data_IF_890192991651
#
_entry.id   IF_890192991651
#
_cell.length_a   1.000
_cell.length_b   1.000
_cell.length_c   1.000
_cell.angle_alpha   90.00
_cell.angle_beta   90.00
_cell.angle_gamma   90.00
#
_symmetry.space_group_name_H-M   'P 1'
#
loop_
_entity.id
_entity.type
_entity.pdbx_description
1 polymer ?
#
# COMPACT_ATOMS: atom_id res chain seq x y z
N UNK A 1 18.99 14.10 8.74
CA UNK A 1 17.94 12.99 8.23
C UNK A 1 16.29 13.73 7.51
N UNK A 2 16.12 13.40 6.89
CA UNK A 2 14.74 13.38 5.84
C UNK A 2 13.57 13.85 7.03
N UNK A 3 13.05 15.07 6.86
CA UNK A 3 11.63 14.73 7.86
C UNK A 3 10.75 14.63 6.86
N UNK A 4 9.92 13.66 7.51
CA UNK A 4 8.21 13.84 7.16
C UNK A 4 7.64 15.35 6.69
N UNK A 5 6.71 15.41 5.89
CA UNK A 5 6.52 16.76 5.53
C UNK A 5 5.22 16.74 6.98
N UNK A 6 5.14 18.32 7.45
CA UNK A 6 3.78 18.10 8.35
C UNK A 6 2.82 17.65 8.01
N UNK A 7 2.45 18.11 6.60
CA UNK A 7 1.21 17.63 5.82
C UNK A 7 0.92 16.09 5.67
N UNK A 8 1.79 15.23 5.77
CA UNK A 8 2.08 13.69 5.34
C UNK A 8 1.67 13.55 7.32
N UNK A 9 2.39 14.10 8.15
CA UNK A 9 2.60 13.50 9.00
C UNK A 9 1.35 13.73 9.83
N UNK A 10 0.44 14.97 9.33
CA UNK A 10 -1.18 15.17 9.90
C UNK A 10 -2.18 13.80 9.16
N UNK A 11 -1.71 13.25 7.83
CA UNK A 11 -2.52 12.20 7.60
C UNK A 11 -2.23 10.65 8.07
N UNK A 12 -1.07 10.64 8.48
CA UNK A 12 -0.27 9.34 9.07
C UNK A 12 -0.95 8.90 10.32
N UNK A 13 -1.46 7.50 10.17
CA UNK A 13 -1.85 6.99 11.46
C UNK A 13 -1.54 5.72 11.76
N UNK A 14 -1.41 4.99 13.06
CA UNK A 14 -1.33 3.81 13.74
C UNK A 14 -1.91 2.29 13.29
N UNK A 15 -1.72 1.28 12.37
CA UNK A 15 -2.23 0.43 11.98
C UNK A 15 -3.05 -0.39 13.05
N UNK A 16 -2.73 -0.23 14.26
CA UNK A 16 -3.05 -1.06 15.34
C UNK A 16 -4.30 -0.21 15.85
N UNK A 17 -3.91 0.87 16.37
CA UNK A 17 -4.98 1.65 17.14
C UNK A 17 -5.49 2.93 16.56
N UNK A 18 -5.08 3.65 15.32
CA UNK A 18 -5.68 4.68 14.87
C UNK A 18 -4.61 5.29 15.25
N UNK A 19 -4.37 6.09 16.27
CA UNK A 19 -3.66 6.95 16.88
C UNK A 19 -2.76 7.75 16.07
N UNK A 20 -2.73 9.06 16.31
CA UNK A 20 -1.65 9.90 15.11
C UNK A 20 -0.39 9.59 15.36
N UNK A 21 0.46 9.86 14.77
CA UNK A 21 2.01 9.81 14.54
C UNK A 21 2.94 11.04 14.39
N UNK A 22 3.86 11.28 15.48
CA UNK A 22 4.64 12.14 15.75
C UNK A 22 6.11 11.58 14.71
N UNK A 23 7.27 12.18 14.74
CA UNK A 23 8.15 12.23 13.79
C UNK A 23 8.95 12.26 14.90
N UNK A 24 10.13 11.10 15.65
CA UNK A 24 11.03 11.43 17.03
C UNK A 24 12.27 10.56 15.70
N UNK A 25 13.28 11.09 15.40
CA UNK A 25 14.25 10.99 14.46
C UNK A 25 13.96 9.89 13.61
N UNK A 26 14.38 8.86 13.71
CA UNK A 26 14.38 7.87 12.48
C UNK A 26 13.17 6.67 13.08
N UNK A 27 12.17 7.11 13.87
CA UNK A 27 11.02 6.43 14.34
C UNK A 27 9.66 7.40 14.36
N UNK A 28 8.44 6.60 13.54
CA UNK A 28 7.21 7.25 13.82
C UNK A 28 6.65 6.61 15.56
N UNK A 29 6.45 7.73 16.31
CA UNK A 29 5.95 7.34 17.82
C UNK A 29 4.10 7.59 17.71
N UNK A 30 3.57 6.77 18.30
CA UNK A 30 2.31 7.00 18.78
C UNK A 30 1.93 8.35 19.89
N UNK A 31 0.97 8.70 19.60
CA UNK A 31 0.83 10.31 20.27
C UNK A 31 -0.30 9.89 21.24
N UNK A 32 -1.32 9.00 21.05
CA UNK A 32 -1.73 8.08 21.87
C UNK A 32 -1.24 7.09 22.39
N UNK A 33 -1.51 6.57 23.61
CA UNK A 33 -0.80 5.01 23.60
C UNK A 33 -2.10 4.13 23.83
N UNK A 34 -1.73 2.46 23.24
CA UNK A 34 -3.04 1.30 23.27
C UNK A 34 -3.24 1.00 24.45
N UNK A 35 -4.41 0.31 24.49
CA UNK A 35 -4.81 -0.30 25.72
C UNK A 35 -3.58 -0.76 26.80
N UNK A 36 -2.75 -0.91 26.51
CA UNK A 36 -2.03 -1.16 27.40
C UNK A 36 -1.10 -0.47 28.31
N UNK A 37 -1.33 0.72 27.48
CA UNK A 37 -0.33 1.10 28.41
C UNK A 37 0.88 2.38 27.56
N UNK A 38 1.22 1.20 26.23
CA UNK A 38 2.44 1.45 25.54
C UNK A 38 2.37 2.01 24.33
N UNK A 39 3.52 3.07 24.00
CA UNK A 39 3.67 3.88 22.57
C UNK A 39 4.38 2.90 21.70
N UNK A 40 3.43 2.83 20.62
CA UNK A 40 3.98 2.26 19.54
C UNK A 40 4.84 2.94 19.01
N UNK A 41 6.05 2.03 18.21
CA UNK A 41 7.26 2.51 17.17
C UNK A 41 7.74 2.42 16.27
N UNK A 42 7.52 2.87 15.00
CA UNK A 42 7.74 2.41 13.46
C UNK A 42 8.88 2.58 13.00
N UNK A 43 10.36 2.26 12.80
CA UNK A 43 11.17 2.69 11.75
C UNK A 43 11.02 3.67 10.32
N UNK A 44 12.34 4.33 10.43
CA UNK A 44 12.01 4.73 8.76
C UNK A 44 12.89 4.39 8.12
N UNK A 45 13.17 3.67 7.13
CA UNK A 45 14.11 3.47 6.70
C UNK A 45 14.29 3.92 5.07
N UNK A 46 14.94 4.00 5.06
CA UNK A 46 15.48 4.86 3.52
C UNK A 46 14.54 6.04 3.64
N UNK A 47 14.31 7.09 3.70
CA UNK A 47 12.89 7.47 3.89
C UNK A 47 11.32 7.13 4.31
N UNK A 48 11.44 5.81 3.86
CA UNK A 48 10.31 4.95 4.07
C UNK A 48 9.57 4.62 5.65
N UNK A 49 8.29 4.94 5.77
CA UNK A 49 8.07 4.33 7.41
C UNK A 49 7.60 2.97 7.26
N UNK A 50 7.57 2.20 8.19
CA UNK A 50 7.38 0.82 8.18
C UNK A 50 6.13 0.74 9.00
N UNK A 51 5.30 0.97 8.88
CA UNK A 51 4.21 0.55 9.02
C UNK A 51 3.17 -0.78 9.09
N UNK A 52 4.42 -1.71 9.76
CA UNK A 52 3.46 -3.09 9.74
C UNK A 52 3.35 -3.08 11.05
N UNK A 53 1.90 -4.18 11.91
CA UNK A 53 1.81 -4.61 12.57
C UNK A 53 3.04 -5.39 12.94
N UNK A 54 3.76 -5.17 14.70
CA UNK A 54 4.77 -5.97 15.06
C UNK A 54 5.19 -7.23 14.65
N UNK A 55 3.73 -8.14 14.78
CA UNK A 55 3.63 -9.50 14.93
C UNK A 55 3.62 -10.02 12.93
N UNK A 56 4.23 -8.81 12.27
CA UNK A 56 4.47 -9.21 10.90
C UNK A 56 5.77 -9.03 10.52
N UNK A 57 6.31 -8.21 10.97
CA UNK A 57 7.84 -8.00 10.91
C UNK A 57 8.55 -8.63 10.81
N UNK A 58 8.86 -9.90 11.13
CA UNK A 58 9.61 -11.31 10.98
C UNK A 58 8.82 -11.89 9.37
N UNK A 59 7.74 -11.89 8.69
CA UNK A 59 7.23 -12.19 8.19
C UNK A 59 7.88 -11.64 6.88
N UNK A 60 7.70 -10.24 7.26
CA UNK A 60 8.19 -8.87 5.99
C UNK A 60 9.54 -9.31 5.93
N UNK A 61 11.00 -9.62 6.77
CA UNK A 61 12.11 -9.97 6.56
C UNK A 61 12.50 -11.72 6.56
N UNK A 62 11.21 -12.21 6.13
CA UNK A 62 11.46 -13.36 5.35
C UNK A 62 10.72 -13.66 3.97
N UNK A 63 10.03 -12.69 3.52
CA UNK A 63 9.47 -12.24 2.35
C UNK A 63 10.17 -11.99 0.91
N UNK A 64 10.09 -12.88 0.22
CA UNK A 64 11.84 -12.40 -0.96
C UNK A 64 10.96 -11.04 -1.84
N UNK A 65 12.03 -10.26 -1.91
CA UNK A 65 11.67 -8.87 -2.71
C UNK A 65 11.09 -8.51 -3.91
N UNK A 66 10.72 -10.17 -4.55
CA UNK A 66 10.41 -10.44 -6.31
C UNK A 66 8.65 -10.07 -6.37
N UNK A 67 8.19 -10.17 -5.51
CA UNK A 67 6.77 -10.31 -5.48
C UNK A 67 6.05 -9.27 -6.20
N UNK A 68 6.48 -7.89 -6.61
CA UNK A 68 5.67 -6.93 -6.87
C UNK A 68 5.48 -6.91 -8.21
N UNK A 69 5.87 -7.98 -8.99
CA UNK A 69 5.86 -8.00 -10.30
C UNK A 69 5.14 -8.99 -11.26
N UNK A 70 4.31 -9.71 -10.75
CA UNK A 70 3.13 -11.14 -10.98
C UNK A 70 2.28 -10.35 -11.95
N UNK A 71 2.58 -9.93 -12.98
CA UNK A 71 1.59 -9.76 -14.34
C UNK A 71 0.52 -10.31 -13.96
N UNK A 72 -0.81 -9.65 -13.54
CA UNK A 72 -2.11 -10.53 -13.71
C UNK A 72 -2.50 -10.07 -14.78
N UNK A 73 -2.20 -9.90 -16.47
CA UNK A 73 -2.01 -9.69 -17.61
C UNK A 73 -2.08 -10.95 -18.62
N UNK A 74 -2.47 -11.61 -18.49
CA UNK A 74 -2.62 -12.96 -19.61
C UNK A 74 -3.24 -14.28 -18.73
N UNK A 75 -4.47 -14.46 -19.60
CA UNK A 75 -5.69 -15.58 -19.82
C UNK A 75 -6.52 -15.01 -20.83
N UNK A 76 -5.92 -15.17 -21.68
CA UNK A 76 -6.68 -15.59 -23.16
C UNK A 76 -8.23 -14.91 -23.46
N UNK A 77 -7.99 -13.56 -23.90
CA UNK A 77 -9.21 -13.65 -24.54
C UNK A 77 -9.34 -14.13 -26.25
N UNK A 78 -10.20 -15.20 -26.60
CA UNK A 78 -9.91 -15.56 -27.83
C UNK A 78 -10.78 -14.22 -28.70
N UNK A 79 -9.71 -13.96 -29.85
CA UNK A 79 -10.21 -13.92 -30.61
C UNK A 79 -11.53 -13.82 -31.96
N UNK A 80 -12.94 -13.82 -31.20
CA UNK A 80 -13.94 -14.48 -31.87
C UNK A 80 -14.22 -13.66 -32.99
N UNK A 81 -13.74 -13.19 -34.23
CA UNK A 81 -13.79 -13.03 -35.05
C UNK A 81 -15.29 -12.93 -35.76
N UNK A 82 -15.71 -11.59 -35.53
CA UNK A 82 -17.59 -11.73 -35.85
C UNK A 82 -17.21 -10.63 -37.74
N UNK A 83 -16.99 -11.69 -39.03
CA UNK A 83 -17.55 -11.12 -39.66
C UNK A 83 -18.40 -11.54 -40.33
N UNK A 84 -19.35 -10.33 -40.71
CA UNK A 84 -21.00 -10.53 -41.19
C UNK A 84 -22.05 -9.98 -41.04
N UNK A 85 -22.42 -9.10 -41.37
CA UNK A 85 -22.95 -8.30 -43.57
C UNK A 85 -23.19 -7.18 -43.02
N UNK A 86 -22.60 -6.59 -43.76
CA UNK A 86 -22.75 -4.89 -43.95
C UNK A 86 -24.44 -4.84 -44.75
N UNK A 87 -24.87 -3.71 -44.75
CA UNK A 87 -26.78 -3.22 -44.99
C UNK A 87 -26.48 -3.49 -46.41
N UNK A 88 -27.54 -3.84 -47.21
CA UNK A 88 -27.80 -3.47 -48.34
C UNK A 88 -29.22 -2.65 -48.72
N UNK A 89 -29.02 -1.74 -49.32
CA UNK A 89 -30.06 -0.75 -49.89
C UNK A 89 -31.30 -1.42 -49.99
N UNK A 90 -32.46 -1.25 -49.55
CA UNK A 90 -33.68 -0.82 -50.74
C UNK A 90 -34.34 0.61 -50.46
N UNK A 91 -34.16 1.03 -51.20
CA UNK A 91 -35.29 2.20 -51.66
C UNK A 91 -36.69 1.46 -52.48
N UNK A 92 -37.51 2.40 -51.81
CA UNK A 92 -38.90 2.95 -52.08
C UNK A 92 -40.02 2.92 -51.40
#
# INVERSE_FOLDING_TARGET
>A
MPKLSPELLSVLRCPVTGSGLVQEGDELVTVTADEAGNKLRYRIEDGIPLLLPPELLPAAAAAPADQHDADQHDAGQPDGGQHGTAPRHAAE
#
